data_IF_550509500150
#
_entry.id   IF_550509500150
#
_cell.length_a   1.000
_cell.length_b   1.000
_cell.length_c   1.000
_cell.angle_alpha   90.00
_cell.angle_beta   90.00
_cell.angle_gamma   90.00
#
_symmetry.space_group_name_H-M   'P 1'
#
loop_
_entity.id
_entity.type
_entity.pdbx_description
1 polymer ?
#
# COMPACT_ATOMS: atom_id res chain seq x y z
N UNK A 1 -14.46 8.91 23.69
CA UNK A 1 -14.23 9.49 22.92
C UNK A 1 -12.68 8.98 21.43
N UNK A 2 -12.07 8.80 22.46
CA UNK A 2 -10.91 8.09 21.34
C UNK A 2 -10.93 6.67 20.57
N UNK A 3 -11.46 5.94 20.90
CA UNK A 3 -12.36 4.97 19.96
C UNK A 3 -12.41 5.02 18.17
N UNK A 4 -13.34 5.75 18.37
CA UNK A 4 -13.53 6.11 16.83
C UNK A 4 -13.07 7.30 16.09
N UNK A 5 -11.73 7.81 16.86
CA UNK A 5 -10.80 8.77 16.04
C UNK A 5 -9.81 7.72 15.93
N UNK A 6 -9.59 6.24 16.54
CA UNK A 6 -8.42 5.47 16.27
C UNK A 6 -9.10 4.88 15.31
N UNK A 7 -10.34 4.35 15.05
CA UNK A 7 -11.30 3.51 14.33
C UNK A 7 -11.14 4.42 12.57
N UNK A 8 -11.36 5.74 12.67
CA UNK A 8 -10.92 6.44 11.46
C UNK A 8 -9.47 6.52 10.85
N UNK A 9 -9.00 6.90 11.51
CA UNK A 9 -7.10 6.83 11.37
C UNK A 9 -7.05 5.35 10.90
N UNK A 10 -7.56 4.56 11.09
CA UNK A 10 -7.09 2.77 11.05
C UNK A 10 -7.80 2.55 9.69
N UNK A 11 -8.91 2.87 9.32
CA UNK A 11 -9.75 3.09 8.33
C UNK A 11 -8.62 3.63 6.87
N UNK A 12 -8.44 4.69 7.84
CA UNK A 12 -7.54 5.72 6.89
C UNK A 12 -5.82 5.05 6.11
N UNK A 13 -5.48 4.84 7.14
CA UNK A 13 -4.18 3.90 6.80
C UNK A 13 -4.38 2.90 5.82
N UNK A 14 -5.56 2.00 6.17
CA UNK A 14 -5.89 0.88 5.35
C UNK A 14 -6.13 0.88 4.06
N UNK A 15 -6.83 1.74 4.23
CA UNK A 15 -7.68 2.13 2.92
C UNK A 15 -6.36 2.63 1.18
N UNK A 16 -5.82 3.52 2.24
CA UNK A 16 -4.77 4.28 1.40
C UNK A 16 -3.75 3.87 0.60
N UNK A 17 -3.00 2.45 1.06
CA UNK A 17 -2.17 1.78 0.43
C UNK A 17 -3.03 0.63 -0.31
N UNK A 18 -3.99 0.29 0.16
CA UNK A 18 -5.44 -0.21 -0.50
C UNK A 18 -5.84 0.18 -1.94
N UNK A 19 -5.92 0.93 -2.03
CA UNK A 19 -6.09 1.59 -3.13
C UNK A 19 -4.85 1.90 -4.54
N UNK A 20 -3.55 2.26 -3.60
CA UNK A 20 -2.23 2.18 -4.26
C UNK A 20 -2.10 0.93 -5.15
N UNK A 21 -2.42 -0.09 -4.01
CA UNK A 21 -2.10 -1.49 -4.56
C UNK A 21 -3.16 -2.14 -5.51
N UNK A 22 -4.47 -1.62 -5.36
CA UNK A 22 -5.49 -1.87 -6.66
C UNK A 22 -4.66 -1.67 -8.04
N UNK A 23 -4.54 -0.28 -7.95
CA UNK A 23 -4.36 0.42 -9.33
C UNK A 23 -3.02 0.07 -9.92
N UNK A 24 -2.07 -0.10 -9.00
CA UNK A 24 -0.60 -0.83 -9.30
C UNK A 24 -0.87 -2.25 -9.78
N UNK A 25 -1.43 -3.46 -9.61
CA UNK A 25 -2.27 -4.55 -10.26
C UNK A 25 -3.07 -4.33 -11.48
N UNK A 26 -4.19 -3.79 -11.47
CA UNK A 26 -4.62 -3.43 -13.01
C UNK A 26 -3.39 -2.81 -13.55
N UNK A 27 -2.44 -1.85 -13.17
CA UNK A 27 -1.32 -1.03 -14.39
C UNK A 27 -0.20 -2.36 -14.54
N UNK A 28 -0.14 -3.09 -13.83
CA UNK A 28 0.92 -4.36 -13.99
C UNK A 28 0.00 -5.36 -14.75
N UNK A 29 -0.81 -5.93 -14.10
CA UNK A 29 -1.51 -6.66 -15.67
C UNK A 29 -1.89 -5.90 -16.81
N UNK A 30 -2.50 -5.02 -16.71
CA UNK A 30 -2.30 -4.63 -18.40
C UNK A 30 -0.83 -4.22 -19.60
N UNK A 31 -0.13 -3.80 -18.57
CA UNK A 31 1.53 -3.50 -19.07
C UNK A 31 1.88 -5.44 -19.01
N UNK A 32 1.94 -6.15 -19.09
CA UNK A 32 2.07 -7.30 -19.34
C UNK A 32 1.35 -8.05 -20.40
N UNK A 33 0.01 -8.08 -20.28
CA UNK A 33 -0.78 -7.98 -21.76
C UNK A 33 -0.68 -7.18 -22.29
N UNK A 34 0.06 -6.25 -22.89
CA UNK A 34 0.60 -5.56 -23.78
C UNK A 34 2.17 -6.45 -24.35
N UNK A 35 2.70 -6.52 -23.34
CA UNK A 35 3.99 -6.84 -23.62
C UNK A 35 4.76 -8.33 -22.65
N UNK A 36 4.50 -9.88 -22.86
CA UNK A 36 4.89 -10.68 -22.00
C UNK A 36 6.43 -10.64 -21.94
N UNK A 37 6.53 -10.49 -22.85
CA UNK A 37 8.12 -10.88 -22.88
C UNK A 37 9.46 -9.26 -21.60
N UNK A 38 8.50 -8.14 -21.65
CA UNK A 38 8.77 -7.35 -20.46
C UNK A 38 8.48 -8.06 -18.73
N UNK A 39 7.85 -8.78 -18.75
CA UNK A 39 7.65 -9.57 -16.99
C UNK A 39 8.88 -9.37 -16.03
N UNK A 40 10.05 -9.67 -16.14
CA UNK A 40 10.67 -9.51 -15.47
C UNK A 40 10.97 -8.47 -15.23
N UNK A 41 11.03 -7.33 -15.76
CA UNK A 41 11.29 -5.83 -15.86
C UNK A 41 10.37 -5.17 -15.10
N UNK A 42 8.50 -5.93 -14.98
CA UNK A 42 7.73 -5.12 -14.94
C UNK A 42 7.59 -5.62 -13.25
N UNK A 43 7.76 -7.14 -13.25
CA UNK A 43 7.38 -7.32 -11.46
C UNK A 43 8.69 -7.18 -11.20
N UNK A 44 9.58 -6.42 -11.35
CA UNK A 44 10.98 -6.26 -10.53
C UNK A 44 10.57 -4.79 -9.92
N UNK A 45 9.70 -3.60 -10.92
CA UNK A 45 9.54 -2.65 -10.52
C UNK A 45 7.78 -2.50 -9.87
N UNK A 46 7.13 -2.94 -10.41
CA UNK A 46 5.75 -3.84 -9.24
C UNK A 46 6.17 -4.04 -7.81
N UNK A 47 7.16 -4.60 -7.41
CA UNK A 47 7.67 -4.97 -6.48
C UNK A 47 8.37 -4.15 -5.45
N UNK A 48 9.16 -3.70 -6.26
CA UNK A 48 10.10 -2.17 -5.57
C UNK A 48 8.77 -1.39 -5.15
N UNK A 49 7.64 -0.56 -5.53
CA UNK A 49 6.70 -0.24 -6.01
C UNK A 49 5.82 -0.84 -4.34
N UNK A 50 5.22 -1.84 -4.39
CA UNK A 50 4.42 -2.58 -3.07
C UNK A 50 5.60 -2.06 -1.53
N UNK A 51 6.69 -2.64 -2.30
CA UNK A 51 7.71 -2.22 -0.59
C UNK A 51 7.26 -0.75 -0.27
N UNK A 52 7.43 -0.05 -0.90
CA UNK A 52 8.06 1.57 -0.72
C UNK A 52 6.11 1.90 -0.08
N UNK A 53 5.16 1.08 -0.54
CA UNK A 53 3.72 1.28 -0.07
C UNK A 53 3.53 0.39 1.58
N UNK A 54 3.99 -0.91 1.13
CA UNK A 54 3.93 -0.82 2.62
C UNK A 54 4.87 -0.32 3.95
N UNK A 55 5.97 0.08 3.26
CA UNK A 55 6.80 1.06 4.29
C UNK A 55 5.96 2.06 4.71
N UNK A 56 5.53 2.79 3.77
CA UNK A 56 4.58 3.93 4.16
C UNK A 56 3.19 3.85 5.63
N UNK A 57 2.93 2.69 4.63
CA UNK A 57 1.77 1.72 5.95
C UNK A 57 2.72 1.45 7.16
N UNK A 58 3.71 1.04 6.93
CA UNK A 58 4.40 0.56 8.76
C UNK A 58 4.64 1.64 9.40
N UNK A 59 4.85 2.78 8.86
CA UNK A 59 5.15 4.11 9.67
C UNK A 59 3.89 4.55 9.96
N UNK A 60 3.04 4.58 9.14
CA UNK A 60 1.91 5.39 9.72
C UNK A 60 1.46 3.96 11.19
N UNK A 61 1.49 2.41 11.01
CA UNK A 61 1.29 2.15 11.89
C UNK A 61 1.44 2.30 13.17
N UNK A 62 3.05 2.82 13.05
CA UNK A 62 4.09 2.56 14.23
C UNK A 62 3.99 4.36 15.02
N UNK A 63 3.52 5.18 14.64
CA UNK A 63 3.09 6.67 14.51
C UNK A 63 1.49 6.68 15.32
N UNK A 64 0.60 5.61 14.89
CA UNK A 64 -0.77 5.16 15.85
C UNK A 64 -0.22 4.60 16.97
N UNK A 65 0.32 3.78 16.92
CA UNK A 65 1.08 2.61 18.39
C UNK A 65 1.90 3.76 19.37
N UNK A 66 2.79 4.95 18.31
CA UNK A 66 3.29 5.83 19.48
C UNK A 66 2.06 6.44 20.19
N UNK A 67 1.62 7.21 19.98
CA UNK A 67 0.18 8.12 19.96
C UNK A 67 -1.35 7.55 20.88
N UNK A 68 -1.01 6.49 20.92
CA UNK A 68 -2.83 5.46 21.74
C UNK A 68 -2.16 4.44 22.23
N UNK A 69 -0.36 3.63 22.21
CA UNK A 69 -0.30 2.94 22.55
C UNK A 69 0.48 2.59 24.48
N UNK A 70 0.08 4.06 25.12
CA UNK A 70 0.62 4.31 26.33
C UNK A 70 -0.96 4.31 27.25
#
# INVERSE_FOLDING_TARGET
>A
MNTVIILLIMLTVVLGPSIVIAVLGHATIKALGRNPSAAPKIFMGTMFLLVFVEAISIVALLVILQLFGG
#
